data_IF_722341682536
#
_entry.id   IF_722341682536
#
_cell.length_a   1.000
_cell.length_b   1.000
_cell.length_c   1.000
_cell.angle_alpha   90.00
_cell.angle_beta   90.00
_cell.angle_gamma   90.00
#
_symmetry.space_group_name_H-M   'P 1'
#
loop_
_entity.id
_entity.type
_entity.pdbx_description
1 polymer ?
#
# COMPACT_ATOMS: atom_id res chain seq x y z
N UNK A 1 57.81 70.46 -11.42
CA UNK A 1 58.63 69.30 -10.95
C UNK A 1 57.53 68.61 -10.80
N UNK A 2 56.93 67.11 -11.14
CA UNK A 2 55.86 66.73 -10.55
C UNK A 2 56.61 64.63 -10.74
N UNK A 3 57.13 64.36 -10.00
CA UNK A 3 57.03 62.56 -10.12
C UNK A 3 55.51 61.86 -10.46
N UNK A 4 55.95 61.06 -11.07
CA UNK A 4 55.03 59.92 -11.33
C UNK A 4 54.99 58.80 -10.96
N UNK A 5 54.39 58.23 -9.95
CA UNK A 5 54.47 57.03 -9.25
C UNK A 5 54.28 55.61 -10.16
N UNK A 6 55.31 54.94 -9.57
CA UNK A 6 55.85 53.69 -10.66
C UNK A 6 54.33 52.24 -10.33
N UNK A 7 54.33 51.53 -11.10
CA UNK A 7 53.06 50.67 -11.24
C UNK A 7 53.33 49.45 -11.07
N UNK A 8 52.88 48.34 -10.31
CA UNK A 8 53.18 47.43 -9.59
C UNK A 8 53.22 46.39 -10.56
N UNK A 9 53.96 45.27 -10.84
CA UNK A 9 54.19 44.04 -11.70
C UNK A 9 53.31 42.93 -10.94
N UNK A 10 52.36 42.55 -12.55
CA UNK A 10 51.56 41.44 -11.74
C UNK A 10 52.45 40.28 -11.83
N UNK A 11 51.65 39.53 -10.77
CA UNK A 11 52.05 38.09 -10.38
C UNK A 11 51.13 37.25 -10.97
N UNK A 12 51.88 36.47 -11.85
CA UNK A 12 50.96 35.33 -12.43
C UNK A 12 50.45 33.96 -11.90
N UNK A 13 49.17 33.61 -11.12
CA UNK A 13 49.71 32.71 -10.65
C UNK A 13 48.99 31.41 -11.50
N UNK A 14 50.04 30.84 -11.35
CA UNK A 14 49.32 29.42 -12.00
C UNK A 14 48.14 28.70 -11.52
N UNK A 15 46.65 28.58 -12.19
CA UNK A 15 46.02 27.97 -11.09
C UNK A 15 46.08 26.03 -11.49
N UNK A 16 46.71 25.86 -10.77
CA UNK A 16 46.59 23.97 -10.62
C UNK A 16 45.02 23.69 -10.81
N UNK A 17 44.68 23.48 -11.56
CA UNK A 17 43.07 22.48 -11.84
C UNK A 17 42.88 21.01 -11.49
N UNK A 18 42.96 20.87 -10.08
CA UNK A 18 42.87 19.47 -9.38
C UNK A 18 41.58 19.08 -10.17
N UNK A 19 41.53 18.28 -10.57
CA UNK A 19 39.91 17.33 -11.16
C UNK A 19 40.15 16.33 -10.23
N UNK A 20 39.12 16.59 -9.10
CA UNK A 20 38.07 15.72 -8.47
C UNK A 20 37.34 14.77 -9.14
N UNK A 21 37.67 13.31 -9.53
CA UNK A 21 36.54 12.40 -9.72
C UNK A 21 35.58 12.14 -8.59
N UNK A 22 34.46 12.64 -9.03
CA UNK A 22 33.39 12.12 -8.35
C UNK A 22 32.92 10.57 -8.00
N UNK A 23 33.53 9.76 -7.38
CA UNK A 23 32.73 8.42 -7.40
C UNK A 23 31.14 8.75 -7.77
N UNK A 24 30.16 8.33 -7.90
CA UNK A 24 29.35 8.58 -7.83
C UNK A 24 28.80 6.88 -7.09
N UNK A 25 28.67 6.89 -5.56
CA UNK A 25 28.47 5.69 -5.58
C UNK A 25 26.74 5.76 -5.89
N UNK A 26 26.42 4.68 -6.81
CA UNK A 26 25.03 4.08 -7.09
C UNK A 26 24.99 3.48 -5.95
N UNK A 27 24.41 4.09 -5.03
CA UNK A 27 23.64 2.65 -4.03
C UNK A 27 22.16 2.15 -4.46
N UNK A 28 22.29 0.90 -5.29
CA UNK A 28 21.47 -0.08 -5.80
C UNK A 28 20.62 -0.58 -4.85
N UNK A 29 19.57 -0.35 -4.91
CA UNK A 29 18.89 -1.05 -3.66
C UNK A 29 18.53 -2.50 -4.80
N UNK A 30 19.20 -3.99 -3.84
CA UNK A 30 19.52 -5.09 -4.24
C UNK A 30 18.28 -5.31 -4.82
N UNK A 31 17.56 -5.54 -6.10
CA UNK A 31 16.13 -6.07 -6.30
C UNK A 31 16.81 -7.74 -6.48
N UNK A 32 16.36 -8.46 -5.64
CA UNK A 32 16.88 -9.70 -5.39
C UNK A 32 16.00 -10.19 -6.93
N UNK A 33 17.44 -11.04 -7.68
CA UNK A 33 17.16 -11.46 -8.95
C UNK A 33 16.00 -12.61 -8.80
N UNK A 34 15.05 -12.79 -8.99
CA UNK A 34 14.07 -13.55 -8.48
C UNK A 34 14.19 -14.71 -10.36
N UNK A 35 15.62 -15.19 -10.51
CA UNK A 35 15.08 -16.66 -11.36
C UNK A 35 14.38 -17.57 -11.60
N UNK A 36 13.26 -17.60 -12.16
CA UNK A 36 12.31 -18.65 -11.63
C UNK A 36 12.67 -20.14 -12.54
N UNK A 37 13.07 -21.27 -12.10
CA UNK A 37 12.64 -22.00 -12.90
C UNK A 37 11.95 -22.33 -13.77
N UNK A 38 12.21 -22.45 -15.13
CA UNK A 38 11.10 -23.15 -16.14
C UNK A 38 10.37 -23.98 -15.40
N UNK A 39 9.01 -24.62 -16.29
CA UNK A 39 8.37 -26.09 -15.64
C UNK A 39 8.96 -26.79 -17.53
N UNK A 40 9.51 -27.63 -16.96
CA UNK A 40 9.87 -28.73 -17.59
C UNK A 40 8.20 -29.23 -18.55
N UNK A 41 8.37 -29.05 -19.71
CA UNK A 41 7.26 -29.96 -20.40
C UNK A 41 7.32 -31.59 -20.46
N UNK A 42 6.62 -32.31 -19.43
CA UNK A 42 6.30 -33.65 -19.49
C UNK A 42 4.50 -34.41 -20.58
N UNK A 43 4.62 -34.75 -21.21
CA UNK A 43 3.91 -35.37 -22.18
C UNK A 43 2.87 -36.30 -21.95
N UNK A 44 1.76 -36.44 -21.53
CA UNK A 44 1.24 -38.12 -22.81
C UNK A 44 1.23 -39.07 -21.48
N UNK A 45 -0.23 -38.99 -21.00
CA UNK A 45 -0.86 -40.63 -20.83
C UNK A 45 -2.36 -40.80 -20.84
N UNK A 46 -3.12 -40.59 -22.00
CA UNK A 46 -4.78 -41.38 -21.76
C UNK A 46 -5.21 -42.17 -20.95
N UNK A 47 -6.08 -42.27 -20.47
CA UNK A 47 -7.35 -43.63 -20.19
C UNK A 47 -8.26 -43.45 -19.07
N UNK A 48 -9.02 -44.22 -19.14
CA UNK A 48 -10.25 -43.82 -19.83
C UNK A 48 -11.32 -43.52 -19.24
N UNK A 49 -12.89 -43.28 -19.80
CA UNK A 49 -13.83 -42.77 -18.92
C UNK A 49 -14.71 -44.02 -18.26
N UNK A 50 -15.41 -43.78 -17.12
CA UNK A 50 -16.46 -44.46 -16.73
C UNK A 50 -17.70 -44.43 -17.42
N UNK A 51 -18.45 -45.24 -17.88
CA UNK A 51 -19.70 -45.43 -18.38
C UNK A 51 -20.86 -45.03 -17.63
N UNK A 52 -22.00 -44.63 -17.57
CA UNK A 52 -23.12 -44.39 -17.06
C UNK A 52 -23.84 -45.62 -16.36
N UNK A 53 -24.46 -45.82 -15.93
CA UNK A 53 -25.38 -46.68 -14.73
C UNK A 53 -26.57 -45.66 -14.59
N UNK A 54 -27.51 -45.82 -15.41
CA UNK A 54 -28.93 -45.69 -15.06
C UNK A 54 -29.37 -46.40 -13.64
N UNK A 55 -30.13 -46.05 -12.80
CA UNK A 55 -30.58 -46.84 -11.68
C UNK A 55 -31.82 -45.72 -11.13
N UNK A 56 -32.98 -46.01 -11.63
CA UNK A 56 -34.39 -45.35 -11.34
C UNK A 56 -34.96 -45.63 -9.81
N UNK A 57 -35.76 -44.51 -9.77
CA UNK A 57 -36.67 -44.73 -9.03
C UNK A 57 -36.64 -45.10 -7.77
N UNK A 58 -36.69 -43.57 -6.30
CA UNK A 58 -37.93 -44.10 -5.30
C UNK A 58 -39.00 -43.07 -4.89
N UNK A 59 -39.36 -42.16 -4.90
CA UNK A 59 -40.22 -40.68 -4.41
C UNK A 59 -39.99 -41.36 -2.83
N UNK A 60 -39.35 -40.09 -1.99
CA UNK A 60 -39.72 -40.20 -0.65
C UNK A 60 -41.22 -39.48 -0.20
N UNK A 61 -42.21 -39.52 0.13
CA UNK A 61 -42.90 -38.12 1.25
C UNK A 61 -42.59 -37.51 1.91
N UNK A 62 -42.93 -36.00 1.67
CA UNK A 62 -42.36 -35.12 1.93
C UNK A 62 -43.13 -35.22 3.37
N UNK A 63 -42.37 -34.60 4.57
CA UNK A 63 -42.48 -34.64 5.77
C UNK A 63 -42.97 -32.98 6.11
N UNK A 64 -43.91 -32.80 6.28
CA UNK A 64 -44.28 -30.89 6.41
C UNK A 64 -43.56 -30.64 7.37
N UNK A 65 -42.66 -29.71 7.06
CA UNK A 65 -42.01 -29.16 8.36
C UNK A 65 -42.54 -27.81 8.91
N UNK A 66 -43.01 -27.54 10.07
CA UNK A 66 -43.62 -26.77 10.34
C UNK A 66 -42.61 -25.38 10.75
N UNK A 67 -43.56 -24.30 9.78
CA UNK A 67 -42.13 -23.06 9.44
C UNK A 67 -41.73 -22.59 11.04
N UNK A 68 -41.28 -22.86 12.09
CA UNK A 68 -40.56 -22.27 12.92
C UNK A 68 -39.34 -22.16 13.66
N UNK A 69 -38.24 -23.27 12.59
CA UNK A 69 -36.93 -23.91 12.74
C UNK A 69 -36.27 -23.64 11.48
N UNK A 70 -36.47 -22.70 11.05
CA UNK A 70 -35.77 -22.01 9.64
C UNK A 70 -34.08 -21.53 10.97
N UNK A 71 -32.99 -22.01 10.50
CA UNK A 71 -31.60 -21.21 11.69
C UNK A 71 -31.96 -19.46 11.39
N UNK A 72 -32.40 -18.86 12.00
CA UNK A 72 -31.48 -17.44 11.99
C UNK A 72 -30.30 -17.52 11.92
N UNK A 73 -29.64 -17.12 10.34
CA UNK A 73 -27.96 -17.18 9.72
C UNK A 73 -28.07 -15.94 10.93
N UNK A 74 -27.14 -15.75 11.54
CA UNK A 74 -26.87 -14.53 12.73
C UNK A 74 -25.77 -14.07 11.29
N UNK A 75 -25.72 -13.14 10.31
CA UNK A 75 -24.77 -13.08 9.64
C UNK A 75 -23.55 -12.08 10.60
N UNK A 76 -22.61 -12.56 9.86
CA UNK A 76 -21.35 -12.05 11.02
C UNK A 76 -21.18 -10.47 11.33
N UNK A 77 -21.50 -10.07 11.90
CA UNK A 77 -20.15 -8.42 11.90
C UNK A 77 -18.87 -8.52 11.05
N UNK A 78 -18.99 -7.58 10.70
CA UNK A 78 -17.59 -6.74 10.09
C UNK A 78 -16.37 -7.35 11.10
N UNK A 79 -16.53 -6.69 12.05
CA UNK A 79 -15.65 -7.14 13.53
C UNK A 79 -15.38 -8.52 13.74
N UNK A 80 -16.52 -9.38 13.30
CA UNK A 80 -16.45 -10.98 13.72
C UNK A 80 -15.08 -11.73 12.72
N UNK A 81 -15.65 -10.98 11.80
CA UNK A 81 -14.85 -11.80 10.13
C UNK A 81 -13.63 -11.21 10.31
N UNK A 82 -13.24 -9.85 10.67
CA UNK A 82 -11.76 -9.82 10.43
C UNK A 82 -10.86 -10.37 11.84
N UNK A 83 -11.60 -10.33 12.92
CA UNK A 83 -10.72 -11.00 13.97
C UNK A 83 -10.88 -12.98 13.61
N UNK A 84 -11.51 -13.64 13.18
CA UNK A 84 -11.56 -15.02 12.44
C UNK A 84 -10.37 -14.91 11.56
N UNK A 85 -10.78 -13.81 10.48
CA UNK A 85 -9.15 -13.98 9.92
C UNK A 85 -7.89 -13.86 10.06
N UNK A 86 -7.82 -13.05 10.84
CA UNK A 86 -6.39 -12.51 12.14
C UNK A 86 -6.06 -13.98 12.93
N UNK A 87 -6.91 -14.70 13.10
CA UNK A 87 -6.85 -15.64 14.17
C UNK A 87 -5.99 -16.89 13.45
N UNK A 88 -6.89 -16.62 11.97
CA UNK A 88 -6.03 -18.01 11.01
C UNK A 88 -4.65 -17.35 10.42
N UNK A 89 -4.32 -15.67 10.80
CA UNK A 89 -3.17 -15.37 10.01
C UNK A 89 -2.25 -14.67 11.03
N UNK A 90 -1.95 -15.75 11.69
CA UNK A 90 -1.34 -14.56 12.98
C UNK A 90 0.27 -13.74 12.00
N UNK A 91 0.36 -12.93 12.91
CA UNK A 91 1.72 -11.51 12.56
C UNK A 91 1.10 -10.76 11.54
N UNK A 92 -0.13 -10.74 11.01
CA UNK A 92 -1.18 -9.72 9.64
C UNK A 92 -2.03 -8.69 10.98
N UNK A 93 -2.39 -7.61 10.03
CA UNK A 93 -3.35 -6.94 10.67
C UNK A 93 -4.24 -6.05 9.59
N UNK A 94 -5.93 -6.29 9.81
CA UNK A 94 -6.42 -6.01 8.71
C UNK A 94 -7.60 -4.91 9.50
N UNK A 95 -7.74 -3.73 8.78
CA UNK A 95 -8.81 -3.09 8.99
C UNK A 95 -9.80 -2.30 7.81
N UNK A 96 -11.02 -2.46 8.37
CA UNK A 96 -12.21 -1.97 7.01
C UNK A 96 -12.75 -0.56 7.45
N UNK A 97 -13.13 0.37 6.61
CA UNK A 97 -13.39 1.38 7.53
C UNK A 97 -14.65 1.78 5.82
N UNK A 98 -15.89 2.97 6.40
CA UNK A 98 -16.93 3.29 5.44
C UNK A 98 -17.82 3.63 6.22
N UNK A 99 -18.71 4.68 5.94
CA UNK A 99 -19.62 4.96 6.63
C UNK A 99 -19.92 5.59 8.10
N UNK A 100 -18.41 6.16 8.79
CA UNK A 100 -17.67 6.84 9.89
C UNK A 100 -17.66 5.64 10.84
N UNK A 101 -17.68 4.50 10.33
CA UNK A 101 -17.37 3.35 11.18
C UNK A 101 -16.05 2.60 11.17
N UNK A 102 -15.06 2.41 11.94
CA UNK A 102 -14.03 1.74 11.58
C UNK A 102 -13.83 0.35 12.71
N UNK A 103 -13.63 -0.93 11.58
CA UNK A 103 -13.57 -2.30 12.68
C UNK A 103 -11.85 -2.41 12.35
N UNK A 104 -10.74 -2.85 13.12
CA UNK A 104 -9.84 -3.54 12.92
C UNK A 104 -9.38 -4.72 13.94
N UNK A 105 -8.53 -5.43 13.51
CA UNK A 105 -8.14 -6.76 14.40
C UNK A 105 -6.52 -6.98 14.15
N UNK A 106 -5.96 -7.89 14.83
CA UNK A 106 -4.99 -8.63 14.66
C UNK A 106 -3.60 -7.51 15.10
N UNK A 107 -2.70 -7.16 14.07
CA UNK A 107 -1.54 -6.03 14.18
C UNK A 107 -1.73 -4.71 13.76
N UNK A 108 -2.73 -3.80 15.09
CA UNK A 108 -3.23 -2.65 15.38
C UNK A 108 -2.79 -1.51 15.50
N UNK A 109 -0.88 -1.81 15.92
CA UNK A 109 -0.41 -0.76 16.49
C UNK A 109 0.31 0.07 15.42
N UNK A 110 0.32 1.39 15.72
CA UNK A 110 1.01 2.23 14.60
C UNK A 110 2.90 1.18 13.81
N UNK A 111 2.73 1.09 12.74
CA UNK A 111 4.22 0.60 12.29
C UNK A 111 4.44 1.64 10.74
N UNK A 112 5.68 0.99 10.58
CA UNK A 112 6.10 1.97 9.30
C UNK A 112 4.95 2.22 8.14
N UNK A 113 4.93 3.28 7.70
CA UNK A 113 3.95 3.24 6.50
C UNK A 113 4.63 2.88 5.34
N UNK A 114 5.46 2.75 5.33
CA UNK A 114 6.76 2.47 3.86
C UNK A 114 6.18 3.19 2.86
N UNK A 115 6.02 3.04 1.59
CA UNK A 115 5.26 3.20 0.51
C UNK A 115 4.06 3.87 0.70
N UNK A 116 3.36 3.58 1.54
CA UNK A 116 1.75 3.98 1.51
C UNK A 116 1.62 5.31 1.68
N UNK A 117 2.79 5.65 2.15
CA UNK A 117 2.67 7.58 2.92
C UNK A 117 2.96 8.15 1.03
N UNK A 118 3.44 7.38 0.27
CA UNK A 118 3.47 8.25 -1.12
C UNK A 118 1.96 8.97 -1.84
N UNK A 119 0.77 8.16 -1.12
CA UNK A 119 -0.33 8.36 -1.48
C UNK A 119 -0.61 10.20 -0.70
N UNK A 120 -0.91 10.32 0.36
CA UNK A 120 -0.73 11.52 1.06
C UNK A 120 0.04 12.76 0.79
N UNK A 121 1.65 12.25 0.49
CA UNK A 121 2.62 12.79 0.33
C UNK A 121 2.29 13.84 -1.57
N UNK A 122 1.47 12.54 -2.22
CA UNK A 122 1.67 13.26 -4.18
C UNK A 122 0.08 14.03 -3.75
N UNK A 123 -0.98 13.61 -2.88
CA UNK A 123 -2.38 14.77 -2.72
C UNK A 123 -1.47 16.14 -1.98
N UNK A 124 -0.60 15.89 -1.08
CA UNK A 124 0.16 17.62 -0.84
C UNK A 124 0.61 18.36 -1.79
N UNK A 125 1.57 17.72 -2.87
CA UNK A 125 1.83 18.34 -4.10
C UNK A 125 0.76 19.19 -4.93
N UNK A 126 -0.15 17.94 -5.54
CA UNK A 126 -1.36 18.32 -6.24
C UNK A 126 -2.12 19.83 -5.40
N UNK A 127 -2.55 19.36 -3.80
CA UNK A 127 -3.11 20.60 -3.25
C UNK A 127 -2.00 22.25 -3.19
N UNK A 128 -0.38 21.61 -2.99
CA UNK A 128 -0.03 22.77 -3.21
C UNK A 128 0.29 23.45 -4.58
N UNK A 129 0.17 22.64 -6.10
CA UNK A 129 0.14 22.70 -7.32
C UNK A 129 1.50 23.05 -7.23
N UNK A 130 2.24 21.86 -7.07
CA UNK A 130 3.82 21.78 -6.88
C UNK A 130 4.20 20.47 -7.72
N UNK A 131 2.97 19.31 -7.96
CA UNK A 131 2.43 18.39 -8.66
C UNK A 131 3.40 18.08 -9.88
N UNK A 132 4.04 17.45 -10.49
CA UNK A 132 3.74 17.01 -11.88
C UNK A 132 3.33 15.53 -12.12
N UNK A 133 2.37 15.78 -13.15
CA UNK A 133 1.83 14.83 -13.56
C UNK A 133 2.51 12.91 -13.40
N UNK A 134 3.31 13.74 -14.32
CA UNK A 134 4.49 12.62 -14.36
C UNK A 134 4.84 11.81 -13.01
N UNK A 135 5.66 12.89 -12.53
CA UNK A 135 6.11 12.05 -11.38
C UNK A 135 5.33 11.50 -10.05
N UNK A 136 4.03 12.31 -10.14
CA UNK A 136 2.60 11.76 -9.41
C UNK A 136 2.35 10.14 -10.12
N UNK A 137 2.60 9.99 -11.14
CA UNK A 137 1.82 8.34 -11.69
C UNK A 137 3.11 7.76 -11.50
N UNK A 138 4.80 8.06 -12.09
CA UNK A 138 5.59 7.22 -11.16
C UNK A 138 6.09 6.56 -9.69
N UNK A 139 5.74 7.08 -8.65
CA UNK A 139 5.55 7.80 -7.28
C UNK A 139 4.66 6.66 -6.93
N UNK A 140 3.32 6.83 -7.35
CA UNK A 140 2.21 5.97 -7.15
C UNK A 140 1.82 4.46 -7.82
N UNK A 141 1.96 4.03 -9.21
CA UNK A 141 2.03 3.26 -9.86
C UNK A 141 3.29 2.64 -10.11
N UNK A 142 4.34 3.06 -10.07
CA UNK A 142 5.52 2.17 -9.74
C UNK A 142 6.38 2.10 -8.19
N UNK A 143 5.62 2.73 -7.47
CA UNK A 143 6.47 2.97 -6.18
C UNK A 143 7.85 3.36 -6.44
N UNK A 144 7.86 4.69 -7.25
CA UNK A 144 9.37 5.20 -7.64
C UNK A 144 9.63 5.56 -6.39
N UNK A 145 10.87 5.48 -5.53
CA UNK A 145 11.67 6.35 -4.56
C UNK A 145 12.34 7.88 -5.03
N UNK A 146 12.75 7.70 -6.34
CA UNK A 146 12.98 8.97 -6.80
C UNK A 146 12.20 10.04 -6.90
N UNK A 147 10.68 9.27 -7.68
CA UNK A 147 9.96 10.82 -8.10
C UNK A 147 8.79 10.90 -6.78
N UNK A 148 8.98 10.17 -5.53
CA UNK A 148 8.69 10.57 -4.23
C UNK A 148 9.33 11.43 -3.82
N UNK A 149 10.65 11.44 -3.66
CA UNK A 149 11.73 12.13 -2.90
C UNK A 149 11.57 13.47 -3.55
N UNK A 150 11.09 13.74 -5.40
CA UNK A 150 11.03 14.69 -5.90
C UNK A 150 9.63 15.41 -5.56
N UNK A 151 8.57 14.84 -5.40
CA UNK A 151 7.51 15.44 -4.59
C UNK A 151 7.88 15.93 -3.42
N UNK A 152 8.41 15.27 -2.52
CA UNK A 152 9.20 16.03 -1.04
C UNK A 152 9.73 17.01 -0.97
N UNK A 153 10.13 16.96 -1.98
CA UNK A 153 11.40 18.18 -2.03
C UNK A 153 10.21 19.39 -2.80
N UNK A 154 9.83 19.03 -3.74
CA UNK A 154 9.14 20.13 -4.03
C UNK A 154 7.89 20.78 -3.14
N UNK A 155 7.43 20.31 -2.06
CA UNK A 155 6.97 20.64 -0.92
C UNK A 155 7.52 21.31 -0.29
N UNK A 156 9.23 21.85 -0.70
CA UNK A 156 10.40 22.25 0.30
C UNK A 156 11.18 21.47 0.96
N UNK A 157 10.98 20.18 1.13
CA UNK A 157 11.56 18.86 1.79
C UNK A 157 11.47 19.29 3.56
N UNK A 158 12.15 18.15 4.23
CA UNK A 158 12.48 18.78 5.76
C UNK A 158 11.02 18.95 6.51
N UNK A 159 10.84 19.81 7.72
CA UNK A 159 9.83 20.11 7.97
C UNK A 159 8.42 20.72 7.10
N UNK A 160 8.56 21.17 5.77
CA UNK A 160 7.47 22.50 5.31
C UNK A 160 7.08 20.85 4.71
N UNK A 161 7.62 19.81 3.98
CA UNK A 161 6.72 18.70 3.57
C UNK A 161 6.33 17.79 4.13
N UNK A 162 6.71 17.38 5.70
CA UNK A 162 6.30 16.63 6.60
C UNK A 162 5.21 17.16 7.23
N UNK A 163 4.53 18.17 7.10
CA UNK A 163 3.85 19.23 7.46
C UNK A 163 2.73 19.49 6.89
N UNK A 164 2.76 18.89 5.21
CA UNK A 164 2.00 19.37 4.30
C UNK A 164 1.42 17.89 3.92
N UNK A 165 2.31 16.40 4.41
CA UNK A 165 1.77 15.42 3.95
C UNK A 165 0.97 15.47 5.30
N UNK A 166 1.64 15.20 6.72
CA UNK A 166 0.84 15.46 7.79
C UNK A 166 -1.13 16.03 7.51
N UNK A 167 -0.66 17.00 6.86
CA UNK A 167 -2.69 17.44 6.93
C UNK A 167 -3.01 17.17 6.10
N UNK A 168 -2.74 15.95 4.91
CA UNK A 168 -3.58 15.16 4.46
C UNK A 168 -4.26 14.38 5.44
N UNK A 169 -2.98 13.20 5.66
CA UNK A 169 -3.39 12.60 6.73
C UNK A 169 -4.31 12.60 7.81
N UNK A 170 -4.00 13.58 8.76
CA UNK A 170 -4.74 14.27 9.71
C UNK A 170 -4.30 13.53 11.05
N UNK A 171 -3.88 11.68 10.89
CA UNK A 171 -4.21 11.20 12.48
C UNK A 171 -2.25 10.96 12.63
N UNK A 172 -1.58 10.87 11.60
CA UNK A 172 -0.38 10.33 11.98
C UNK A 172 0.62 11.45 11.76
N UNK A 173 1.80 11.31 12.96
CA UNK A 173 2.16 12.59 12.51
C UNK A 173 3.57 12.32 11.93
N UNK A 174 4.44 13.06 10.60
CA UNK A 174 5.08 12.75 9.89
C UNK A 174 6.40 12.80 10.00
N UNK A 175 7.54 12.76 10.28
CA UNK A 175 8.56 12.82 10.28
C UNK A 175 9.44 13.73 9.28
N UNK A 176 10.05 14.77 9.65
CA UNK A 176 10.59 15.64 8.73
C UNK A 176 12.30 15.44 8.36
N UNK A 177 12.51 14.42 9.33
CA UNK A 177 14.18 13.82 8.98
C UNK A 177 14.01 12.27 9.35
N UNK A 178 14.51 11.13 8.44
CA UNK A 178 14.47 9.68 8.26
C UNK A 178 14.79 9.43 9.71
N UNK A 179 13.84 8.49 10.73
CA UNK A 179 14.40 7.88 11.83
C UNK A 179 15.16 6.76 11.95
N UNK A 180 14.94 6.45 11.01
CA UNK A 180 16.03 5.63 10.37
C UNK A 180 16.74 5.73 8.98
N UNK A 181 18.12 5.57 9.48
CA UNK A 181 19.14 6.10 8.25
C UNK A 181 18.71 5.03 7.22
N UNK A 182 19.06 5.66 5.87
CA UNK A 182 18.85 4.48 4.41
C UNK A 182 17.48 4.91 4.09
N UNK A 183 16.25 4.87 4.99
CA UNK A 183 15.09 5.13 4.48
C UNK A 183 14.54 6.74 4.06
N UNK A 184 13.33 6.78 3.76
CA UNK A 184 12.67 7.94 3.41
C UNK A 184 12.01 8.55 4.87
N UNK A 185 12.18 9.99 4.83
CA UNK A 185 10.74 10.02 6.22
C UNK A 185 9.75 9.75 5.95
N UNK A 186 8.94 10.57 5.12
CA UNK A 186 7.79 9.80 4.50
C UNK A 186 7.46 8.79 5.03
N UNK A 187 8.11 7.72 4.52
CA UNK A 187 7.75 6.05 4.81
C UNK A 187 8.12 5.85 6.02
N UNK A 188 9.02 6.74 7.04
CA UNK A 188 9.06 6.14 8.24
C UNK A 188 7.92 6.50 9.62
N UNK A 189 6.59 6.99 9.24
CA UNK A 189 5.35 7.62 9.20
C UNK A 189 5.05 6.56 9.97
N UNK A 190 4.63 6.25 11.33
CA UNK A 190 4.06 5.06 12.09
C UNK A 190 2.35 5.36 12.09
N UNK A 191 1.73 4.40 11.41
CA UNK A 191 0.64 4.61 11.16
C UNK A 191 -0.06 3.19 11.06
N UNK A 192 -1.09 3.46 11.58
CA UNK A 192 -1.83 2.23 12.12
C UNK A 192 -2.82 1.65 10.75
N UNK A 193 -3.32 0.11 11.00
CA UNK A 193 -4.09 -0.44 9.89
C UNK A 193 -5.50 0.82 9.83
N UNK A 194 -6.33 0.74 11.15
CA UNK A 194 -7.48 1.68 11.38
C UNK A 194 -6.96 2.92 10.37
N UNK A 195 -6.11 3.70 11.37
CA UNK A 195 -6.10 5.27 10.20
C UNK A 195 -6.19 5.27 9.04
N UNK A 196 -4.96 4.15 8.74
CA UNK A 196 -5.35 4.19 6.48
C UNK A 196 -6.22 3.49 6.55
N UNK A 197 -7.07 2.80 6.74
CA UNK A 197 -8.29 2.50 6.40
C UNK A 197 -9.08 3.83 6.28
N UNK A 198 -9.36 4.28 7.73
CA UNK A 198 -9.86 5.51 7.46
C UNK A 198 -9.86 6.72 6.75
N UNK A 199 -8.34 6.58 6.57
CA UNK A 199 -8.16 7.61 5.41
C UNK A 199 -8.17 6.96 4.31
N UNK A 200 -7.93 5.68 3.97
CA UNK A 200 -8.42 5.49 2.81
C UNK A 200 -10.21 5.45 2.72
N UNK A 201 -11.17 5.58 3.19
CA UNK A 201 -12.71 5.64 2.93
C UNK A 201 -12.83 7.10 2.37
N UNK A 202 -11.76 8.45 3.05
CA UNK A 202 -11.97 9.96 2.62
C UNK A 202 -11.06 9.69 1.15
N UNK A 203 -10.61 9.62 0.37
CA UNK A 203 -10.10 9.45 -0.91
C UNK A 203 -10.67 10.11 -1.73
N UNK A 204 -11.77 9.83 -1.94
CA UNK A 204 -12.42 10.20 -3.37
C UNK A 204 -13.26 11.61 -2.51
N UNK A 205 -13.12 12.10 -1.59
CA UNK A 205 -13.44 13.18 -0.75
C UNK A 205 -12.62 14.32 -0.70
N UNK A 206 -11.22 13.79 -1.31
CA UNK A 206 -10.09 14.74 -0.70
C UNK A 206 -9.75 15.40 -2.32
N UNK A 207 -9.15 17.03 -2.06
CA UNK A 207 -9.15 17.51 -2.89
C UNK A 207 -7.71 17.54 -3.42
N UNK A 208 -7.39 17.42 -4.87
CA UNK A 208 -6.37 16.63 -5.21
C UNK A 208 -5.83 15.23 -5.33
N UNK A 209 -7.15 14.33 -5.19
CA UNK A 209 -6.85 12.44 -4.94
C UNK A 209 -7.35 12.30 -5.97
N UNK A 210 -7.83 12.95 -7.28
CA UNK A 210 -8.11 12.49 -8.33
C UNK A 210 -6.90 11.61 -9.39
N UNK A 211 -6.03 12.56 -9.11
CA UNK A 211 -4.59 11.89 -10.65
C UNK A 211 -3.84 10.74 -9.80
N UNK A 212 -3.89 10.83 -7.97
CA UNK A 212 -3.51 9.84 -7.29
C UNK A 212 -4.17 8.45 -7.34
N UNK A 213 -5.33 8.41 -6.75
CA UNK A 213 -6.35 7.67 -7.25
C UNK A 213 -6.45 6.97 -8.72
N UNK A 214 -6.21 7.69 -9.55
CA UNK A 214 -6.23 7.00 -11.08
C UNK A 214 -4.99 6.66 -11.29
N UNK A 215 -3.61 6.76 -10.49
CA UNK A 215 -2.67 5.75 -10.50
C UNK A 215 -2.53 4.84 -9.45
N UNK A 216 -3.35 4.68 -8.58
CA UNK A 216 -3.57 3.67 -7.83
C UNK A 216 -4.36 2.43 -8.56
N UNK A 217 -4.71 2.93 -9.44
CA UNK A 217 -5.85 1.75 -10.28
C UNK A 217 -4.59 1.07 -11.23
N UNK A 218 -3.74 1.84 -11.76
CA UNK A 218 -2.40 1.70 -12.62
C UNK A 218 -1.34 1.07 -12.47
N UNK A 219 -1.86 0.46 -11.28
CA UNK A 219 -0.71 -0.44 -10.16
C UNK A 219 0.32 -1.29 -10.99
N UNK A 220 1.78 -1.25 -10.97
CA UNK A 220 2.23 -2.35 -12.13
C UNK A 220 2.10 -4.02 -11.28
N UNK A 221 2.21 -4.63 -12.71
CA UNK A 221 1.84 -6.32 -12.62
C UNK A 221 3.18 -6.57 -11.36
N UNK A 222 4.17 -6.44 -11.46
CA UNK A 222 5.12 -6.92 -10.46
C UNK A 222 4.51 -6.47 -8.71
N UNK A 223 3.64 -5.38 -8.64
CA UNK A 223 2.41 -5.57 -7.52
C UNK A 223 1.28 -6.29 -7.22
N UNK A 224 1.07 -6.91 -8.20
CA UNK A 224 -0.28 -7.57 -8.43
C UNK A 224 -0.74 -8.77 -7.47
N UNK A 225 -0.72 -8.58 -6.00
CA UNK A 225 -0.62 -9.05 -4.81
C UNK A 225 -1.76 -8.06 -4.03
N UNK A 226 -1.77 -9.64 -2.83
CA UNK A 226 -2.91 -8.47 -2.10
C UNK A 226 -4.37 -7.98 -2.22
N UNK A 227 -4.44 -6.56 -1.90
CA UNK A 227 -5.57 -5.84 -2.70
C UNK A 227 -6.18 -5.87 -4.18
N UNK A 228 -4.63 -6.02 -4.92
CA UNK A 228 -4.70 -6.33 -6.30
C UNK A 228 -5.56 -7.27 -6.80
N UNK A 229 -5.40 -8.24 -6.08
CA UNK A 229 -6.33 -9.65 -6.42
C UNK A 229 -7.99 -9.19 -6.26
N UNK A 230 -8.08 -8.33 -6.01
CA UNK A 230 -9.95 -7.71 -5.39
C UNK A 230 -10.36 -7.06 -7.41
N UNK A 231 -11.79 -7.09 -6.94
CA UNK A 231 -12.39 -5.92 -8.03
C UNK A 231 -12.49 -4.82 -7.71
N UNK A 232 -11.58 -3.71 -8.80
CA UNK A 232 -11.91 -2.69 -8.92
C UNK A 232 -10.70 -1.84 -7.41
N UNK A 233 -9.41 -2.40 -7.78
CA UNK A 233 -8.77 -2.28 -6.75
C UNK A 233 -8.23 -1.14 -6.83
N UNK A 234 -8.28 -0.14 -6.18
CA UNK A 234 -7.10 1.29 -6.16
C UNK A 234 -6.51 0.87 -5.18
N UNK A 235 -5.00 1.06 -5.02
CA UNK A 235 -4.52 0.49 -4.08
C UNK A 235 -3.17 1.07 -3.88
N UNK A 236 -2.55 1.19 -2.77
CA UNK A 236 -0.99 1.40 -2.53
C UNK A 236 -0.11 0.50 -1.36
N UNK A 237 0.97 -0.33 -1.96
CA UNK A 237 1.44 -0.92 -1.09
C UNK A 237 3.07 -0.21 -0.30
N UNK A 238 3.20 -0.84 0.79
CA UNK A 238 4.98 -0.49 1.31
C UNK A 238 5.63 -1.45 1.52
N UNK A 239 6.51 -1.63 2.03
CA UNK A 239 7.21 -2.56 2.20
C UNK A 239 8.83 -2.48 3.02
N UNK A 240 9.56 -3.14 3.86
CA UNK A 240 10.73 -3.00 3.75
C UNK A 240 11.05 -3.93 5.49
N UNK A 241 11.90 -3.79 5.72
CA UNK A 241 13.16 -4.53 6.72
C UNK A 241 11.99 -4.32 7.99
N UNK A 242 11.64 -5.25 8.87
CA UNK A 242 11.50 -4.53 10.35
C UNK A 242 12.79 -4.07 11.09
N UNK A 243 12.28 -3.27 12.02
CA UNK A 243 13.37 -2.94 12.97
C UNK A 243 13.80 -3.86 13.70
N UNK A 244 13.05 -4.90 14.20
CA UNK A 244 13.13 -5.67 15.26
C UNK A 244 13.45 -7.59 14.75
N UNK A 245 13.39 -7.44 12.97
CA UNK A 245 13.61 -8.51 12.29
C UNK A 245 12.59 -8.97 11.38
N UNK A 246 12.50 -9.74 10.61
CA UNK A 246 11.32 -9.98 10.01
C UNK A 246 11.15 -9.12 8.51
N UNK A 247 10.35 -9.42 7.52
CA UNK A 247 10.18 -8.37 6.62
C UNK A 247 8.47 -7.99 6.64
N UNK A 248 8.51 -6.54 6.50
CA UNK A 248 7.29 -5.82 6.74
C UNK A 248 6.63 -5.52 5.03
N UNK A 249 5.05 -5.87 4.78
CA UNK A 249 4.89 -5.20 3.86
C UNK A 249 2.85 -5.05 3.87
N UNK A 250 2.71 -4.20 3.80
CA UNK A 250 1.27 -3.32 4.05
C UNK A 250 0.22 -3.00 2.76
N UNK A 251 -0.68 -2.94 2.45
CA UNK A 251 -1.45 -2.26 1.47
C UNK A 251 -2.08 -1.43 1.77
N UNK A 252 -2.81 -0.49 1.65
CA UNK A 252 -3.97 0.24 1.51
C UNK A 252 -5.00 1.12 0.39
N UNK A 253 -6.34 1.04 0.19
CA UNK A 253 -6.93 1.66 -0.86
C UNK A 253 -8.10 1.30 -0.65
N UNK A 254 -9.29 1.25 -1.86
CA UNK A 254 -10.56 0.83 -2.18
C UNK A 254 -10.57 -0.56 -2.99
N UNK A 255 -11.95 -0.81 -2.42
CA UNK A 255 -11.96 -2.15 -3.29
C UNK A 255 -13.02 -2.89 -3.17
N UNK A 256 -14.15 -3.52 -4.17
CA UNK A 256 -15.06 -4.50 -4.06
C UNK A 256 -15.62 -5.13 -3.31
N UNK A 257 -16.17 -5.24 -2.12
CA UNK A 257 -16.03 -6.05 -1.73
C UNK A 257 -17.77 -6.34 -1.64
N UNK A 258 -18.47 -7.61 -1.72
CA UNK A 258 -20.34 -7.51 -2.28
C UNK A 258 -20.96 -6.87 -2.96
N UNK A 259 -20.33 -6.18 -3.94
CA UNK A 259 -21.13 -5.24 -4.75
C UNK A 259 -20.88 -3.87 -4.30
N UNK A 260 -19.73 -3.32 -3.60
CA UNK A 260 -19.55 -2.33 -2.77
C UNK A 260 -18.22 -1.44 -2.62
N UNK A 261 -18.35 -0.44 -2.67
CA UNK A 261 -16.85 0.53 -2.61
C UNK A 261 -16.51 0.30 -1.48
N UNK A 262 -15.63 -0.52 -0.48
CA UNK A 262 -14.72 -0.68 0.49
C UNK A 262 -13.42 0.04 1.11
N UNK A 263 -13.36 0.94 1.95
CA UNK A 263 -11.92 1.27 2.10
C UNK A 263 -11.20 -0.34 3.32
N UNK A 264 -10.04 -0.40 2.84
CA UNK A 264 -9.25 -1.51 3.16
C UNK A 264 -8.08 -1.29 3.83
N UNK A 265 -7.54 -1.38 4.55
CA UNK A 265 -5.74 -1.64 5.25
C UNK A 265 -5.61 -2.55 5.61
N UNK A 266 -4.59 -3.44 4.93
CA UNK A 266 -4.29 -4.95 5.44
C UNK A 266 -2.53 -4.74 5.89
N UNK A 267 -1.79 -5.19 6.62
CA UNK A 267 -0.76 -5.50 7.31
C UNK A 267 0.04 -7.28 7.33
N UNK A 268 1.06 -7.50 7.17
CA UNK A 268 1.14 -8.57 7.25
C UNK A 268 3.14 -8.23 7.55
N UNK A 269 3.59 -9.19 8.76
CA UNK A 269 5.25 -8.84 9.09
C UNK A 269 5.22 -10.38 8.75
N UNK A 270 6.23 -10.57 8.07
CA UNK A 270 6.82 -12.21 7.59
C UNK A 270 8.59 -12.10 8.52
N UNK A 271 8.08 -13.33 9.31
CA UNK A 271 9.48 -13.45 10.65
C UNK A 271 10.73 -14.16 9.86
N UNK A 272 10.74 -14.94 8.52
CA UNK A 272 11.84 -15.11 8.16
C UNK A 272 12.37 -13.74 7.11
N UNK A 273 12.24 -12.49 7.33
CA UNK A 273 12.56 -11.13 6.88
C UNK A 273 12.23 -11.35 4.60
N UNK A 274 11.26 -12.63 4.72
CA UNK A 274 11.05 -12.52 3.06
C UNK A 274 9.77 -12.31 2.57
N UNK A 275 10.22 -11.20 1.46
CA UNK A 275 9.17 -10.66 0.86
C UNK A 275 7.87 -10.93 0.09
N UNK A 276 8.34 -12.39 -0.35
CA UNK A 276 7.67 -12.87 -0.96
C UNK A 276 6.51 -13.46 0.00
N UNK A 277 6.88 -14.19 1.34
CA UNK A 277 6.36 -14.76 1.99
C UNK A 277 5.15 -13.40 2.68
N UNK A 278 5.75 -12.34 2.64
CA UNK A 278 4.99 -11.13 3.05
C UNK A 278 4.04 -10.84 2.38
N UNK A 279 4.09 -11.12 1.01
CA UNK A 279 2.84 -10.88 -0.55
C UNK A 279 1.64 -11.93 -0.45
N UNK A 280 2.31 -13.32 -0.13
CA UNK A 280 1.56 -13.94 -0.12
C UNK A 280 0.32 -14.27 1.04
N UNK A 281 1.16 -13.34 2.51
CA UNK A 281 0.13 -13.30 3.43
C UNK A 281 -0.91 -12.31 3.14
N UNK A 282 0.10 -10.93 2.74
CA UNK A 282 -1.39 -9.98 2.10
C UNK A 282 -2.32 -10.67 0.92
N UNK A 283 -2.15 -11.34 0.20
CA UNK A 283 -3.09 -11.98 -0.86
C UNK A 283 -3.60 -13.10 -0.25
N UNK A 284 -3.44 -14.04 1.14
CA UNK A 284 -4.66 -15.04 1.37
C UNK A 284 -5.66 -13.54 2.68
N UNK A 285 -5.05 -13.07 3.25
CA UNK A 285 -6.17 -11.97 3.91
C UNK A 285 -7.24 -11.21 2.74
N UNK A 286 -6.49 -10.33 1.53
CA UNK A 286 -7.43 -10.30 0.69
C UNK A 286 -8.50 -11.41 0.28
N UNK A 287 -8.02 -12.60 -0.07
CA UNK A 287 -9.41 -13.76 -0.30
C UNK A 287 -9.71 -14.13 0.59
N UNK A 288 -9.67 -14.30 1.85
CA UNK A 288 -10.59 -14.06 3.20
C UNK A 288 -11.40 -13.00 3.26
N UNK A 289 -11.17 -11.56 2.96
CA UNK A 289 -11.76 -10.80 2.57
C UNK A 289 -13.18 -11.04 1.75
N UNK A 290 -13.13 -11.43 0.74
CA UNK A 290 -13.88 -11.34 -0.21
C UNK A 290 -14.28 -12.50 -0.23
N UNK A 291 -14.11 -13.69 0.33
CA UNK A 291 -14.92 -14.66 0.61
C UNK A 291 -15.42 -14.75 2.11
N UNK A 292 -15.95 -13.76 2.66
CA UNK A 292 -16.30 -13.42 4.19
C UNK A 292 -17.80 -13.00 3.32
N UNK A 293 -18.25 -14.00 4.34
CA UNK A 293 -20.73 -13.60 4.25
C UNK A 293 -20.96 -12.12 5.03
N UNK A 294 -20.31 -10.94 4.90
CA UNK A 294 -20.80 -9.76 5.58
C UNK A 294 -21.40 -8.87 4.50
N UNK A 295 -21.80 -7.46 5.78
CA UNK A 295 -21.89 -6.94 4.55
C UNK A 295 -20.76 -5.95 5.46
N UNK A 296 -19.78 -5.16 4.17
CA UNK A 296 -18.90 -4.47 4.81
C UNK A 296 -19.73 -2.67 4.76
N UNK A 297 -18.66 -2.11 5.59
CA UNK A 297 -19.47 -0.85 5.57
C UNK A 297 -18.66 0.13 4.37
N UNK A 298 -19.46 0.94 3.73
CA UNK A 298 -19.68 1.48 2.20
C UNK A 298 -18.16 2.68 2.28
N UNK A 299 -17.42 3.22 1.60
CA UNK A 299 -16.22 3.91 1.59
C UNK A 299 -17.42 5.36 0.80
N UNK A 300 -17.41 5.99 1.36
CA UNK A 300 -17.97 7.51 0.77
C UNK A 300 -17.09 9.04 1.35
N UNK A 301 -17.79 10.17 0.93
CA UNK A 301 -17.66 10.93 2.07
C UNK A 301 -18.82 10.91 3.22
N UNK A 302 -18.27 11.08 4.11
CA UNK A 302 -19.12 11.71 4.74
C UNK A 302 -19.64 12.99 5.30
N UNK A 303 -20.62 13.25 4.78
CA UNK A 303 -21.63 14.93 4.92
C UNK A 303 -21.00 15.32 5.97
N UNK A 304 -20.46 16.49 6.09
CA UNK A 304 -20.36 16.69 7.81
C UNK A 304 -21.75 17.17 7.74
N UNK A 305 -22.04 16.34 9.13
CA UNK A 305 -23.18 16.88 9.71
C UNK A 305 -23.34 18.23 10.13
N UNK A 306 -24.56 19.08 9.40
CA UNK A 306 -24.33 20.24 9.45
C UNK A 306 -25.39 20.96 10.90
#
# INVERSE_FOLDING_TARGET
MRALPNSPRAKKHTTVVAAAAAAALLSACTIGDVSAPEPASDSEAAGPEPTLSSSASAAPTTPTSDPKDAPVSTARTPQEAIEAIVADNPGTGIAVAGGGEVVSAGVTQPVAAWSTAKVPLAIAAERAGVADPEVVSRAITFSDNAAADTLWTSLGGGQQAAQATQAIIGTATVPATPPRAGFSAFGQTQWSVADQAEFAASLGCLDGAEPVLAAMGDADPAQAYGLSTLEGALKKGGWGPSADGGYEARQMGLVTLSGKTVAVAIYAKAPTGDYGQAQQMLTRLAQQLAAADVTWPEAGCQQAAV
#
